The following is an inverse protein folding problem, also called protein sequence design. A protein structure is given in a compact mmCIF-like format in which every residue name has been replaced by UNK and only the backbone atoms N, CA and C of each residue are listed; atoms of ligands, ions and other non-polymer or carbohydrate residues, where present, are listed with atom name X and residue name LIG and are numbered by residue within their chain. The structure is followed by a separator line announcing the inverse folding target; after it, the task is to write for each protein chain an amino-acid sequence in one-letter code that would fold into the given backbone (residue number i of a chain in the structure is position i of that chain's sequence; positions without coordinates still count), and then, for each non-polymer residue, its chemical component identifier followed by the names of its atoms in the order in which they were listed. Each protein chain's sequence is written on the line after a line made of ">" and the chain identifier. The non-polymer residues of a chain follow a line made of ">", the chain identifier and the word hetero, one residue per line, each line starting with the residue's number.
data_IF_478246341899
#
_entry.id   IF_478246341899
#
_cell.length_a   1.000
_cell.length_b   1.000
_cell.length_c   1.000
_cell.angle_alpha   90.00
_cell.angle_beta   90.00
_cell.angle_gamma   90.00
#
_symmetry.space_group_name_H-M   'P 1'
#
loop_
_entity.id
_entity.type
_entity.pdbx_description
1 polymer ?
#
# COMPACT_ATOMS: atom_id res chain seq x y z
N UNK A 1 -10.58 10.10 -10.69
CA UNK A 1 -10.69 8.34 -10.14
C UNK A 1 -11.30 9.04 -8.44
N UNK A 2 -11.30 9.56 -7.69
CA UNK A 2 -11.87 9.73 -6.59
C UNK A 2 -13.61 9.57 -7.06
N UNK A 3 -14.11 11.05 -7.55
CA UNK A 3 -15.45 11.05 -7.46
C UNK A 3 -16.09 9.57 -8.61
N UNK A 4 -14.97 8.88 -9.27
CA UNK A 4 -15.30 7.52 -9.62
C UNK A 4 -15.88 6.39 -8.90
N UNK A 5 -15.38 6.45 -7.86
CA UNK A 5 -14.91 5.49 -6.61
C UNK A 5 -16.03 5.89 -5.31
N UNK A 6 -16.15 7.18 -5.44
CA UNK A 6 -17.03 8.07 -4.26
C UNK A 6 -18.65 6.86 -3.98
N UNK A 7 -18.65 6.37 -3.00
CA UNK A 7 -20.13 5.36 -2.38
C UNK A 7 -20.02 4.49 -3.14
N UNK A 8 -18.29 3.93 -3.79
CA UNK A 8 -18.76 2.65 -3.76
C UNK A 8 -17.29 1.65 -3.10
N UNK A 9 -17.69 0.66 -2.76
CA UNK A 9 -17.01 -0.57 -1.70
C UNK A 9 -14.93 -0.36 -2.56
N UNK A 10 -15.35 -0.09 -3.22
CA UNK A 10 -13.64 0.51 -3.99
C UNK A 10 -12.85 2.07 -3.17
N UNK A 11 -13.79 3.08 -2.73
CA UNK A 11 -14.01 4.55 -2.45
C UNK A 11 -12.08 4.54 -1.23
N UNK A 12 -12.37 3.54 -0.38
CA UNK A 12 -11.07 3.29 0.54
C UNK A 12 -9.88 2.59 -0.14
N UNK A 13 -9.90 2.61 -1.37
CA UNK A 13 -8.62 2.49 -1.97
C UNK A 13 -7.94 3.53 -3.15
N UNK A 14 -8.92 4.82 -2.62
CA UNK A 14 -8.83 6.18 -3.86
C UNK A 14 -8.32 6.84 -3.03
N UNK A 15 -7.51 7.73 -2.77
CA UNK A 15 -7.09 8.64 -1.93
C UNK A 15 -8.31 9.70 -1.87
N UNK A 16 -8.54 10.38 -1.36
CA UNK A 16 -9.39 12.00 -1.23
C UNK A 16 -8.75 12.87 -1.57
N UNK A 17 -8.53 13.78 -2.98
CA UNK A 17 -8.06 14.84 -4.35
C UNK A 17 -8.30 16.18 -2.22
N UNK A 18 -8.97 16.48 -1.82
CA UNK A 18 -9.62 17.37 -1.04
C UNK A 18 -8.51 17.06 0.24
N UNK A 19 -8.25 15.98 0.84
CA UNK A 19 -7.39 15.57 1.81
C UNK A 19 -6.13 15.13 1.56
N UNK A 20 -5.52 15.05 0.83
CA UNK A 20 -4.40 14.05 0.53
C UNK A 20 -4.06 12.60 0.97
N UNK A 21 -3.21 12.14 0.25
CA UNK A 21 -3.06 10.45 0.88
C UNK A 21 -1.94 10.77 1.70
N UNK A 22 -1.14 9.69 2.32
CA UNK A 22 -0.50 10.01 3.32
C UNK A 22 0.93 10.32 2.62
N UNK A 23 1.47 9.91 1.50
CA UNK A 23 2.74 9.84 0.00
C UNK A 23 2.60 11.63 0.29
N UNK A 24 1.61 12.33 0.26
CA UNK A 24 1.84 13.98 0.06
C UNK A 24 1.99 14.70 1.55
N UNK A 25 1.80 13.82 2.42
CA UNK A 25 2.53 14.63 3.55
C UNK A 25 3.95 13.83 3.94
N UNK A 26 4.63 13.04 2.50
CA UNK A 26 6.27 12.67 3.10
C UNK A 26 6.42 11.74 4.20
N UNK A 27 5.07 11.11 4.62
CA UNK A 27 4.64 10.09 6.02
C UNK A 27 4.97 8.52 5.17
N UNK A 28 4.59 8.64 3.83
CA UNK A 28 4.13 6.92 3.95
C UNK A 28 5.54 6.67 2.77
N UNK A 29 5.42 5.20 2.51
CA UNK A 29 6.55 4.49 1.71
C UNK A 29 5.77 3.07 0.94
N UNK A 30 5.78 2.77 -0.07
CA UNK A 30 5.59 1.70 -0.93
C UNK A 30 6.51 1.19 -1.45
N UNK A 31 6.79 -0.13 -1.29
CA UNK A 31 8.30 -0.48 -0.62
C UNK A 31 8.36 -2.56 -0.91
N UNK A 32 9.01 -3.08 -1.80
CA UNK A 32 9.09 -4.65 -1.53
C UNK A 32 10.47 -5.41 -1.41
N UNK A 33 10.25 -6.17 -1.41
CA UNK A 33 11.73 -7.01 -0.69
C UNK A 33 12.32 -7.48 -2.26
N UNK A 34 13.80 -7.38 -2.47
CA UNK A 34 14.48 -7.57 -3.36
C UNK A 34 15.48 -9.03 -2.64
N UNK A 35 15.88 -9.68 -3.29
CA UNK A 35 16.74 -10.64 -2.70
C UNK A 35 18.20 -10.07 -2.76
N UNK A 36 19.55 -11.12 -2.65
CA UNK A 36 20.23 -10.86 -3.28
C UNK A 36 21.42 -10.88 -4.12
N UNK A 37 20.62 -11.20 -5.28
CA UNK A 37 20.48 -11.03 -6.72
C UNK A 37 19.44 -9.64 -7.75
N UNK A 38 19.23 -8.89 -6.45
CA UNK A 38 18.32 -7.84 -6.49
C UNK A 38 16.99 -8.01 -7.18
N UNK A 39 16.34 -9.11 -7.15
CA UNK A 39 15.26 -9.69 -7.86
C UNK A 39 14.40 -9.48 -6.71
N UNK A 40 13.10 -8.90 -7.27
CA UNK A 40 12.09 -8.82 -6.11
C UNK A 40 11.42 -9.92 -6.11
N UNK A 41 11.13 -10.53 -4.65
CA UNK A 41 10.69 -11.62 -4.12
C UNK A 41 8.98 -11.81 -4.33
N UNK A 42 8.59 -12.70 -4.65
CA UNK A 42 7.46 -13.17 -5.26
C UNK A 42 6.33 -12.91 -4.24
N UNK A 43 5.75 -11.66 -3.89
CA UNK A 43 4.85 -11.41 -3.21
C UNK A 43 3.30 -11.17 -3.94
N UNK A 44 3.01 -11.58 -5.12
CA UNK A 44 1.99 -12.19 -5.76
C UNK A 44 1.86 -10.51 -6.40
N UNK A 45 0.35 -10.20 -6.64
CA UNK A 45 -0.09 -9.07 -7.22
C UNK A 45 0.81 -7.53 -6.99
N UNK A 46 1.21 -6.97 -7.28
CA UNK A 46 1.88 -6.09 -7.46
C UNK A 46 1.53 -4.68 -7.97
N UNK A 47 1.66 -3.26 -7.69
CA UNK A 47 1.15 -2.08 -7.98
C UNK A 47 2.22 -1.08 -8.95
N UNK A 48 3.31 -1.53 -8.12
CA UNK A 48 4.55 -0.50 -8.96
C UNK A 48 4.61 -0.45 -10.32
N UNK A 49 4.34 -1.67 -11.05
CA UNK A 49 4.75 -1.31 -12.25
C UNK A 49 3.54 -1.28 -12.98
N UNK A 50 2.03 -0.72 -12.65
CA UNK A 50 1.11 -0.86 -13.13
C UNK A 50 0.25 0.49 -13.29
N UNK A 51 -0.15 0.42 -15.02
CA UNK A 51 -1.35 1.65 -15.04
C UNK A 51 -2.13 1.41 -14.43
N UNK A 52 -3.08 2.70 -13.80
CA UNK A 52 -4.78 2.90 -13.24
C UNK A 52 -5.26 1.36 -13.61
N UNK A 53 -5.60 1.04 -14.86
CA UNK A 53 -6.69 -0.15 -14.67
C UNK A 53 -6.05 -1.10 -14.72
N UNK A 54 -4.74 -1.74 -14.69
CA UNK A 54 -4.08 -2.96 -13.73
C UNK A 54 -4.28 -3.05 -12.49
N UNK A 55 -4.04 -1.62 -11.50
CA UNK A 55 -4.81 -1.78 -10.65
C UNK A 55 -5.34 -2.12 -9.78
N UNK A 56 -6.68 -2.08 -10.72
CA UNK A 56 -8.07 -2.02 -10.62
C UNK A 56 -8.42 -4.04 -10.46
N UNK A 57 -7.88 -4.62 -11.24
CA UNK A 57 -7.83 -5.57 -11.31
C UNK A 57 -7.14 -6.35 -10.71
N UNK A 58 -5.91 -6.27 -10.48
CA UNK A 58 -5.27 -6.45 -9.60
C UNK A 58 -5.66 -6.89 -8.26
N UNK A 59 -6.54 -6.09 -7.17
CA UNK A 59 -6.93 -5.60 -6.35
C UNK A 59 -8.68 -6.85 -6.11
N UNK A 60 -8.89 -6.77 -7.69
CA UNK A 60 -10.28 -7.68 -8.02
C UNK A 60 -9.78 -9.33 -7.82
N UNK A 61 -8.37 -9.59 -8.49
CA UNK A 61 -7.24 -10.77 -8.54
C UNK A 61 -6.94 -11.30 -6.78
N UNK A 62 -6.63 -10.23 -5.99
CA UNK A 62 -6.22 -10.05 -4.72
C UNK A 62 -7.59 -10.92 -3.64
N UNK A 63 -8.92 -10.19 -4.69
CA UNK A 63 -10.26 -11.09 -3.65
C UNK A 63 -10.16 -12.25 -4.19
N UNK A 64 -10.12 -12.80 -5.27
CA UNK A 64 -10.67 -13.73 -6.34
C UNK A 64 -9.96 -14.56 -5.89
N UNK A 65 -8.39 -14.80 -5.86
CA UNK A 65 -7.85 -15.63 -5.79
C UNK A 65 -6.70 -15.69 -4.77
N UNK A 66 -6.90 -16.62 -3.86
CA UNK A 66 -5.54 -17.01 -2.22
C UNK A 66 -3.94 -16.86 -3.00
N UNK A 67 -3.61 -16.06 -1.49
CA UNK A 67 -2.23 -16.23 -1.92
C UNK A 67 -1.23 -17.59 -1.63
N UNK A 68 -0.77 -17.56 -2.51
CA UNK A 68 0.42 -19.23 -2.12
C UNK A 68 0.97 -18.73 -0.56
N UNK A 69 1.68 -19.77 -0.19
CA UNK A 69 1.78 -20.16 1.69
C UNK A 69 3.44 -19.24 1.39
N UNK A 70 3.89 -18.95 0.55
CA UNK A 70 5.21 -18.57 0.13
C UNK A 70 5.09 -17.35 -0.45
N UNK A 71 3.61 -16.65 -0.44
CA UNK A 71 3.53 -14.87 -0.78
C UNK A 71 2.71 -14.50 0.65
N UNK A 72 2.19 -15.65 1.57
CA UNK A 72 1.79 -15.03 2.29
C UNK A 72 3.10 -14.98 3.72
N UNK A 73 4.36 -16.06 3.61
CA UNK A 73 5.04 -15.70 4.27
C UNK A 73 6.31 -14.39 4.07
N UNK A 74 6.57 -14.20 2.52
CA UNK A 74 6.82 -13.22 2.02
C UNK A 74 6.32 -11.74 2.60
N UNK A 75 5.09 -11.65 2.33
CA UNK A 75 4.29 -10.98 3.04
C UNK A 75 4.42 -10.29 4.70
N UNK A 76 4.09 -11.36 5.16
CA UNK A 76 4.26 -11.01 6.63
C UNK A 76 5.85 -11.06 6.90
N UNK A 77 6.57 -11.49 5.88
CA UNK A 77 8.46 -11.05 6.63
C UNK A 77 8.27 -9.50 6.37
N UNK A 78 7.82 -8.86 5.08
CA UNK A 78 8.18 -7.85 5.09
C UNK A 78 7.36 -6.79 5.90
N UNK A 79 6.05 -6.84 6.58
CA UNK A 79 5.15 -6.21 7.60
C UNK A 79 6.04 -6.72 8.59
N UNK A 80 6.97 -7.81 9.31
CA UNK A 80 7.48 -8.08 10.20
C UNK A 80 8.75 -6.84 10.57
N UNK A 81 9.05 -7.19 9.53
CA UNK A 81 10.91 -5.82 9.12
C UNK A 81 9.82 -4.36 9.30
N UNK A 82 9.06 -4.18 8.76
CA UNK A 82 8.55 -2.44 8.23
C UNK A 82 7.87 -2.65 9.89
N UNK A 83 7.83 -2.83 10.57
CA UNK A 83 7.05 -3.19 11.90
C UNK A 83 7.95 -2.71 13.13
N UNK A 84 9.12 -3.38 13.38
CA UNK A 84 10.23 -3.33 13.71
C UNK A 84 11.42 -2.14 13.47
N UNK A 85 11.17 -1.72 12.43
CA UNK A 85 11.65 -0.25 12.18
C UNK A 85 10.87 0.88 12.23
N UNK A 86 9.45 0.31 13.04
CA UNK A 86 8.88 1.61 13.31
C UNK A 86 7.92 2.43 12.00
N UNK A 87 7.53 1.33 11.28
CA UNK A 87 6.21 2.42 10.40
C UNK A 87 5.29 1.34 10.72
N UNK A 88 3.80 1.47 10.26
CA UNK A 88 2.66 0.75 10.31
C UNK A 88 2.30 0.33 9.07
N UNK A 89 1.73 -0.58 8.76
CA UNK A 89 1.23 -1.38 7.64
C UNK A 89 -0.17 -0.98 7.44
N UNK A 90 -0.77 -1.05 6.29
CA UNK A 90 -2.40 -0.54 5.87
C UNK A 90 -2.77 -2.09 5.51
N UNK A 91 -3.84 -2.57 6.00
CA UNK A 91 -4.22 -3.54 6.08
C UNK A 91 -4.38 -4.14 4.78
N UNK A 92 -4.97 -3.05 3.85
CA UNK A 92 -5.31 -3.35 2.56
C UNK A 92 -4.51 -3.55 1.48
N UNK A 93 -3.53 -2.97 1.51
CA UNK A 93 -2.06 -2.40 0.71
C UNK A 93 -0.79 -2.95 1.45
N UNK A 94 -0.54 -4.35 0.97
CA UNK A 94 0.31 -4.74 1.73
C UNK A 94 2.10 -4.38 1.85
N UNK A 95 2.07 -3.70 0.60
CA UNK A 95 3.07 -2.54 0.24
C UNK A 95 3.44 -1.03 0.91
N UNK A 96 1.96 -1.01 1.51
CA UNK A 96 2.50 0.39 1.91
C UNK A 96 2.11 0.36 3.58
N UNK A 97 3.15 1.23 3.98
CA UNK A 97 3.57 1.79 5.74
C UNK A 97 3.66 2.79 5.98
N UNK A 98 3.31 3.47 7.05
CA UNK A 98 2.82 5.27 7.11
C UNK A 98 4.42 5.03 8.28
N UNK A 99 4.95 6.19 8.44
CA UNK A 99 5.72 6.78 9.96
C UNK A 99 5.28 7.06 10.67
N UNK A 100 3.95 7.16 10.75
CA UNK A 100 3.18 7.84 11.28
C UNK A 100 1.28 7.34 11.43
N UNK A 101 0.39 7.62 12.54
CA UNK A 101 -1.10 7.48 12.83
C UNK A 101 -1.49 8.41 11.44
N UNK A 102 -2.45 8.38 10.62
CA UNK A 102 -2.94 9.12 9.49
C UNK A 102 -3.25 10.82 10.46
N UNK A 103 -4.09 10.14 11.61
CA UNK A 103 -4.85 11.42 12.42
C UNK A 103 -3.36 12.30 13.19
N UNK A 104 -2.37 11.40 13.53
CA UNK A 104 -1.28 12.49 14.29
C UNK A 104 -0.58 13.26 12.80
N UNK A 105 -0.27 12.50 11.41
CA UNK A 105 0.52 13.30 10.38
C UNK A 105 -0.71 14.44 10.13
N UNK A 106 -1.88 14.06 10.20
CA UNK A 106 -2.79 15.36 9.91
C UNK A 106 -3.00 16.49 10.34
N UNK A 107 -2.85 16.07 11.52
CA UNK A 107 -2.81 17.16 12.81
C UNK A 107 -1.22 18.08 12.67
N UNK A 108 0.28 17.28 13.02
CA UNK A 108 1.27 17.88 12.97
C UNK A 108 1.92 18.25 11.79
N UNK A 109 1.47 18.06 10.72
CA UNK A 109 2.49 18.59 9.22
C UNK A 109 1.23 18.64 8.04
N UNK A 110 2.30 19.75 7.56
CA UNK A 110 1.27 20.25 5.98
C UNK A 110 1.49 18.97 4.90
N UNK A 111 0.88 19.27 3.90
CA UNK A 111 0.92 18.59 2.54
C UNK A 111 2.04 19.35 2.03
N UNK A 112 3.03 18.80 1.26
CA UNK A 112 3.80 18.98 0.64
C UNK A 112 4.22 18.61 -0.69
N UNK A 113 3.12 18.07 -1.27
CA UNK A 113 3.10 17.52 -2.55
C UNK A 113 1.38 17.60 -2.87
#
# INVERSE_FOLDING_TARGET
>A
MYDKMKGTKFEKFVANPDKGSMHNYGIAVDVTIVDGSDKEIDMGFTPFYNSNLSIYWGYAKLKMFDLSEAQKKNRELLSKTMKKAGFFPLSYEWWHFNGLPKDLARKKYKIIE
#
